data_IF_094716736079
#
_entry.id   IF_094716736079
#
_cell.length_a   1.000
_cell.length_b   1.000
_cell.length_c   1.000
_cell.angle_alpha   90.00
_cell.angle_beta   90.00
_cell.angle_gamma   90.00
#
_symmetry.space_group_name_H-M   'P 1'
#
loop_
_entity.id
_entity.type
_entity.pdbx_description
1 polymer ?
#
# COMPACT_ATOMS: atom_id res chain seq x y z
N UNK A 1 -8.94 7.95 -27.44
CA UNK A 1 -8.65 7.45 -25.52
C UNK A 1 -7.74 7.42 -25.10
N UNK A 2 -7.40 7.64 -24.51
CA UNK A 2 -5.97 7.57 -23.22
C UNK A 2 -5.95 6.30 -22.63
N UNK A 3 -5.38 5.27 -22.91
CA UNK A 3 -5.35 4.03 -21.99
C UNK A 3 -4.70 4.77 -21.11
N UNK A 4 -4.84 4.54 -19.92
CA UNK A 4 -4.16 4.12 -18.48
C UNK A 4 -3.14 3.03 -18.36
N UNK A 5 -1.82 3.27 -18.37
CA UNK A 5 -0.78 1.92 -18.52
C UNK A 5 -0.93 2.00 -16.93
N UNK A 6 -1.61 0.64 -16.20
CA UNK A 6 -1.60 0.00 -15.04
C UNK A 6 -0.68 -0.05 -14.13
N UNK A 7 0.57 -0.62 -15.85
CA UNK A 7 1.44 -1.39 -14.95
C UNK A 7 2.39 0.28 -14.60
N UNK A 8 2.32 0.66 -15.20
CA UNK A 8 3.52 2.43 -14.78
C UNK A 8 2.93 3.09 -13.48
N UNK A 9 1.50 2.82 -13.16
CA UNK A 9 0.52 3.23 -11.96
C UNK A 9 1.15 2.66 -10.68
N UNK A 10 1.17 1.50 -11.24
CA UNK A 10 1.47 0.08 -9.93
C UNK A 10 3.18 0.86 -9.53
N UNK A 11 3.43 0.99 -10.26
CA UNK A 11 4.96 0.95 -10.03
C UNK A 11 4.98 2.52 -9.25
N UNK A 12 4.59 3.21 -9.98
CA UNK A 12 4.74 4.68 -8.93
C UNK A 12 4.41 4.71 -7.57
N UNK A 13 3.06 4.39 -7.69
CA UNK A 13 2.68 3.85 -6.65
C UNK A 13 3.63 3.21 -5.33
N UNK A 14 4.32 1.95 -5.95
CA UNK A 14 5.01 1.09 -5.57
C UNK A 14 6.52 2.03 -4.83
N UNK A 15 6.68 3.01 -5.60
CA UNK A 15 7.56 3.42 -5.33
C UNK A 15 7.53 4.78 -3.69
N UNK A 16 5.79 5.17 -3.84
CA UNK A 16 5.84 5.90 -3.10
C UNK A 16 5.34 5.81 -1.34
N UNK A 17 4.94 3.85 -1.67
CA UNK A 17 4.46 2.96 -0.80
C UNK A 17 5.82 2.64 -0.02
N UNK A 18 6.99 2.15 -0.70
CA UNK A 18 8.20 2.14 -0.16
C UNK A 18 9.11 3.69 0.80
N UNK A 19 8.93 4.46 -0.28
CA UNK A 19 9.03 5.76 0.50
C UNK A 19 8.49 6.35 1.63
N UNK A 20 7.04 5.89 2.05
CA UNK A 20 6.57 6.49 2.81
C UNK A 20 6.57 5.03 4.59
N UNK A 21 6.63 4.03 3.71
CA UNK A 21 7.46 2.75 4.28
C UNK A 21 8.99 3.23 5.26
N UNK A 22 9.67 3.94 4.54
CA UNK A 22 10.87 4.25 5.39
C UNK A 22 10.59 5.77 5.98
N UNK A 23 10.19 6.49 5.11
CA UNK A 23 9.98 8.05 6.40
C UNK A 23 8.96 7.40 8.14
N UNK A 24 8.03 6.34 8.07
CA UNK A 24 7.68 6.10 9.28
C UNK A 24 8.46 5.03 9.92
N UNK A 25 9.37 4.30 9.40
CA UNK A 25 9.91 3.52 10.31
C UNK A 25 11.67 2.73 10.23
N UNK A 26 11.64 3.82 9.05
CA UNK A 26 13.48 4.09 8.96
C UNK A 26 13.88 2.74 8.05
N UNK A 27 12.91 1.64 8.15
CA UNK A 27 13.53 0.94 7.24
C UNK A 27 13.21 0.24 5.79
N UNK A 28 14.05 -0.23 5.42
CA UNK A 28 13.53 -0.53 3.64
C UNK A 28 13.21 -1.60 3.25
N UNK A 29 12.31 -1.43 2.25
CA UNK A 29 11.47 -2.47 1.88
C UNK A 29 12.27 -2.75 -0.14
N UNK A 30 12.74 -4.08 0.08
CA UNK A 30 12.96 -4.31 -1.41
C UNK A 30 12.10 -4.20 -2.41
N UNK A 31 12.59 -4.07 -3.93
CA UNK A 31 11.55 -3.80 -4.53
C UNK A 31 10.41 -4.78 -5.30
N UNK A 32 11.18 -6.28 -4.68
CA UNK A 32 10.44 -7.29 -5.40
C UNK A 32 9.64 -7.97 -4.35
N UNK A 33 9.61 -7.11 -2.98
CA UNK A 33 8.41 -7.67 -1.71
C UNK A 33 6.84 -7.70 -2.42
N UNK A 34 6.68 -8.92 -1.66
CA UNK A 34 5.41 -9.46 -2.39
C UNK A 34 4.04 -8.45 -1.57
N UNK A 35 3.36 -7.60 -2.73
CA UNK A 35 2.61 -6.73 -2.69
C UNK A 35 0.75 -7.13 -3.86
N UNK A 36 0.30 -6.49 -3.03
CA UNK A 36 -1.43 -6.92 -3.56
C UNK A 36 -1.86 -4.87 -3.73
N UNK A 37 -2.32 -5.13 -4.88
CA UNK A 37 -2.64 -3.60 -4.97
C UNK A 37 -4.12 -3.45 -4.75
N UNK A 38 -5.43 -2.60 -4.86
CA UNK A 38 -6.76 -2.40 -4.99
C UNK A 38 -6.94 -1.04 -5.22
N UNK A 39 -7.43 -0.94 -6.24
CA UNK A 39 -8.03 0.49 -6.55
C UNK A 39 -9.24 0.66 -6.26
N UNK A 40 -9.39 1.21 -5.44
CA UNK A 40 -11.18 1.69 -5.27
C UNK A 40 -11.21 3.08 -5.90
N UNK A 41 -12.90 2.76 -6.61
CA UNK A 41 -12.95 4.61 -7.13
C UNK A 41 -13.89 4.60 -5.94
N UNK A 42 -14.48 5.91 -5.93
CA UNK A 42 -15.21 7.10 -5.25
C UNK A 42 -16.88 5.86 -5.21
N UNK A 43 -17.17 5.60 -6.40
CA UNK A 43 -18.32 4.79 -5.84
C UNK A 43 -18.71 3.52 -5.80
N UNK A 44 -17.32 2.44 -6.13
CA UNK A 44 -17.25 1.38 -5.01
C UNK A 44 -16.99 1.33 -3.92
N UNK A 45 -17.85 0.25 -3.02
CA UNK A 45 -18.27 -0.32 -2.23
C UNK A 45 -16.60 -0.73 -1.26
N UNK A 46 -15.85 -0.38 0.34
CA UNK A 46 -14.45 -0.20 0.03
C UNK A 46 -14.56 -1.73 0.67
N UNK A 47 -13.35 -2.45 0.27
CA UNK A 47 -13.70 -3.38 0.69
C UNK A 47 -13.22 -3.97 2.36
N UNK A 48 -13.18 -5.48 3.23
CA UNK A 48 -13.08 -5.25 4.34
C UNK A 48 -11.71 -4.59 4.93
N UNK A 49 -10.76 -4.81 4.41
CA UNK A 49 -9.60 -4.59 4.64
C UNK A 49 -9.45 -2.70 4.57
N UNK A 50 -10.20 -2.09 4.05
CA UNK A 50 -9.61 -0.71 4.50
C UNK A 50 -10.59 -0.10 6.00
N UNK A 51 -11.68 -0.76 6.66
CA UNK A 51 -12.26 -0.49 7.23
C UNK A 51 -11.22 -0.44 8.96
N UNK A 52 -10.52 -1.98 8.49
CA UNK A 52 -9.04 -1.40 9.59
C UNK A 52 -7.76 -0.32 9.93
N UNK A 53 -8.02 0.14 8.58
CA UNK A 53 -7.18 1.01 8.57
C UNK A 53 -7.83 2.80 8.78
N UNK A 54 -8.92 2.82 8.27
CA UNK A 54 -9.83 4.03 7.99
C UNK A 54 -9.86 4.44 9.67
N UNK A 55 -9.92 4.05 10.38
CA UNK A 55 -9.77 4.35 12.04
C UNK A 55 -8.77 4.78 12.79
N UNK A 56 -7.36 5.10 11.62
CA UNK A 56 -6.28 5.30 12.15
C UNK A 56 -5.89 6.81 11.82
N UNK A 57 -5.27 7.24 12.53
CA UNK A 57 -5.30 9.07 12.08
C UNK A 57 -4.64 9.26 10.43
N UNK A 58 -5.14 10.25 9.57
CA UNK A 58 -4.47 10.84 8.68
C UNK A 58 -3.05 11.11 9.12
N UNK A 59 -2.50 11.17 7.98
CA UNK A 59 -0.55 11.58 8.31
C UNK A 59 0.09 12.44 7.13
N UNK A 60 -1.16 12.54 6.33
CA UNK A 60 -0.62 13.62 4.67
C UNK A 60 -0.42 14.93 5.42
N UNK A 61 0.13 15.68 4.72
CA UNK A 61 0.35 17.21 5.01
C UNK A 61 -0.58 18.01 4.48
N UNK A 62 -0.91 17.61 3.58
CA UNK A 62 -2.58 18.19 2.25
C UNK A 62 -3.16 17.38 1.69
N UNK A 63 -4.29 17.12 2.91
CA UNK A 63 -5.15 15.65 2.77
C UNK A 63 -5.62 15.74 1.37
N UNK A 64 -6.18 17.03 0.78
CA UNK A 64 -6.83 17.23 -0.68
C UNK A 64 -5.91 16.53 -1.29
N UNK A 65 -5.01 16.62 -1.52
CA UNK A 65 -3.87 16.13 -3.21
C UNK A 65 -3.46 14.96 -2.26
N UNK A 66 -2.62 14.26 -1.51
CA UNK A 66 -2.28 13.43 -0.92
C UNK A 66 -2.76 13.51 0.46
N UNK A 67 -3.27 11.95 0.66
CA UNK A 67 -3.07 11.93 2.32
C UNK A 67 -3.08 10.04 2.13
N UNK A 68 -2.42 9.37 3.44
CA UNK A 68 -2.06 8.01 3.57
C UNK A 68 -2.40 7.58 4.98
N UNK A 69 -2.95 6.43 5.16
CA UNK A 69 -2.85 5.96 6.31
C UNK A 69 -2.44 4.27 6.30
N UNK A 70 -1.69 4.01 8.00
CA UNK A 70 -1.16 2.99 7.37
C UNK A 70 -1.24 1.61 8.92
N UNK A 71 -1.30 0.94 9.17
CA UNK A 71 -1.16 0.00 10.13
C UNK A 71 -0.43 -1.30 9.76
N UNK A 72 -0.13 -1.87 11.32
CA UNK A 72 0.96 -2.65 11.13
C UNK A 72 0.56 -4.05 11.93
N UNK A 73 0.17 -5.40 11.20
CA UNK A 73 -0.28 -6.47 11.93
C UNK A 73 0.51 -7.56 12.06
N UNK A 74 1.09 -7.50 13.60
CA UNK A 74 2.21 -8.36 13.60
C UNK A 74 1.40 -9.46 13.64
N UNK A 75 0.28 -10.13 13.90
CA UNK A 75 -0.38 -11.46 14.01
C UNK A 75 -1.08 -12.17 13.05
N UNK A 76 -0.82 -11.21 11.64
CA UNK A 76 -1.38 -11.44 10.65
C UNK A 76 0.16 -11.51 9.87
N UNK A 77 0.75 -12.44 10.29
CA UNK A 77 2.19 -13.09 9.54
C UNK A 77 3.09 -11.62 9.26
N UNK A 78 2.89 -10.54 10.20
CA UNK A 78 4.16 -8.84 9.90
C UNK A 78 3.41 -8.26 8.48
N UNK A 79 1.96 -8.59 8.09
CA UNK A 79 1.83 -7.64 7.35
C UNK A 79 1.41 -6.15 7.54
N UNK A 80 1.55 -5.57 6.56
CA UNK A 80 1.48 -4.09 6.89
C UNK A 80 0.58 -3.49 5.22
N UNK A 81 -0.37 -2.57 6.27
CA UNK A 81 -1.68 -2.09 5.44
C UNK A 81 -1.33 -0.51 5.44
N UNK A 82 -1.55 -0.23 3.71
CA UNK A 82 -1.49 0.85 3.88
C UNK A 82 -2.12 1.76 2.44
N UNK A 83 -3.39 2.61 2.51
CA UNK A 83 -4.23 3.19 2.22
C UNK A 83 -3.97 4.75 1.89
N UNK A 84 -4.10 4.71 0.84
CA UNK A 84 -3.22 6.18 -0.11
C UNK A 84 -4.63 6.71 -0.65
N UNK A 85 -4.87 7.96 -0.48
CA UNK A 85 -5.65 8.90 -1.41
C UNK A 85 -5.15 10.16 -2.15
N UNK A 86 -5.10 9.91 -3.31
CA UNK A 86 -4.96 11.14 -4.25
C UNK A 86 -6.11 12.02 -4.92
N UNK A 87 -5.84 12.78 -5.25
CA UNK A 87 -6.98 14.58 -4.91
C UNK A 87 -8.26 14.14 -4.69
N UNK A 88 -8.42 13.20 -3.39
CA UNK A 88 -9.76 12.97 -2.50
C UNK A 88 -10.55 12.36 -3.67
N UNK A 89 -9.48 11.04 -4.80
CA UNK A 89 -10.98 10.48 -5.85
C UNK A 89 -10.08 9.42 -6.20
N UNK A 90 -9.22 9.39 -5.54
CA UNK A 90 -8.37 7.80 -5.70
C UNK A 90 -7.86 7.19 -4.51
N UNK A 91 -8.51 6.04 -3.96
CA UNK A 91 -8.06 5.65 -2.55
C UNK A 91 -7.24 4.09 -3.44
N UNK A 92 -6.42 4.00 -2.98
CA UNK A 92 -5.13 3.17 -3.26
C UNK A 92 -4.67 2.08 -2.22
N UNK A 93 -5.60 0.99 -1.54
CA UNK A 93 -5.32 -0.15 -0.69
C UNK A 93 -3.50 -0.89 -1.15
N UNK A 94 -2.84 -0.98 0.15
CA UNK A 94 -1.39 -1.95 -0.61
C UNK A 94 -1.44 -2.70 0.67
N UNK A 95 -1.37 -4.05 0.67
CA UNK A 95 -0.94 -4.84 1.50
C UNK A 95 0.63 -5.75 0.88
N UNK A 96 1.42 -5.76 1.91
CA UNK A 96 2.95 -6.26 2.00
C UNK A 96 3.50 -6.86 3.05
N UNK A 97 4.00 -8.10 3.22
CA UNK A 97 5.06 -8.40 4.56
C UNK A 97 5.92 -7.64 4.91
N UNK A 98 6.10 -7.51 5.90
CA UNK A 98 7.41 -6.95 6.63
C UNK A 98 8.41 -7.61 6.31
N UNK A 99 9.51 -6.52 5.67
CA UNK A 99 11.11 -7.38 5.24
C UNK A 99 11.51 -8.28 6.13
N UNK A 100 11.30 -7.87 7.24
CA UNK A 100 11.75 -9.16 7.73
C UNK A 100 11.00 -10.89 8.10
N UNK A 101 10.02 -10.68 7.18
CA UNK A 101 8.81 -11.99 7.29
C UNK A 101 9.54 -13.41 6.54
N UNK A 102 9.89 -14.30 6.88
CA UNK A 102 10.44 -15.53 6.62
C UNK A 102 9.40 -16.53 6.30
N UNK A 103 8.33 -16.34 5.77
CA UNK A 103 7.29 -16.84 5.48
C UNK A 103 7.68 -18.17 3.98
N UNK A 104 7.08 -19.05 4.17
CA UNK A 104 7.29 -20.13 2.48
C UNK A 104 6.69 -18.82 1.41
N UNK A 105 5.81 -18.37 1.94
CA UNK A 105 5.36 -17.75 -0.12
C UNK A 105 6.92 -16.28 -0.20
N UNK A 106 7.13 -15.41 0.90
CA UNK A 106 8.28 -15.05 0.33
C UNK A 106 9.50 -15.48 0.26
N UNK A 107 9.84 -16.91 0.94
CA UNK A 107 11.06 -17.73 0.80
C UNK A 107 11.50 -18.26 -1.09
N UNK A 108 10.18 -18.17 -1.81
CA UNK A 108 9.97 -18.52 -3.19
C UNK A 108 10.48 -17.48 -3.90
N UNK A 109 11.73 -17.54 -5.03
CA UNK A 109 11.88 -16.74 -6.38
C UNK A 109 10.95 -16.91 -6.77
N UNK A 110 10.34 -15.57 -7.67
CA UNK A 110 9.57 -15.22 -8.69
C UNK A 110 10.30 -15.38 -9.95
N UNK A 111 9.86 -16.12 -11.05
CA UNK A 111 10.22 -16.01 -12.71
C UNK A 111 9.09 -14.85 -13.04
N UNK A 112 9.49 -13.61 -13.71
CA UNK A 112 8.75 -12.54 -13.78
C UNK A 112 7.30 -12.88 -14.98
#
# INVERSE_FOLDING_TARGET
IKRFDGKRIRRVIWKIARGLFFKETGRFIPEDTLRLFKFISVDEKPPPEFFYISSTPSRGQYPEVFDYKYIDCPKLNNFHFWAMLFWDRLIILIAFHDPSCSCDKCKTPRDE
#
